data_IF_340732031245
#
_entry.id   IF_340732031245
#
_cell.length_a   1.000
_cell.length_b   1.000
_cell.length_c   1.000
_cell.angle_alpha   90.00
_cell.angle_beta   90.00
_cell.angle_gamma   90.00
#
_symmetry.space_group_name_H-M   'P 1'
#
loop_
_entity.id
_entity.type
_entity.pdbx_description
1 polymer ?
#
# COMPACT_ATOMS: atom_id res chain seq x y z
N UNK A 1 -3.37 12.26 19.94
CA UNK A 1 -3.92 13.29 18.50
C UNK A 1 -3.36 12.61 17.17
N UNK A 2 -4.54 12.49 16.62
CA UNK A 2 -4.28 11.71 15.04
C UNK A 2 -2.88 12.49 14.11
N UNK A 3 -1.83 11.78 14.06
CA UNK A 3 -0.60 12.70 13.29
C UNK A 3 -0.37 12.10 11.81
N UNK A 4 -1.15 12.53 11.17
CA UNK A 4 -1.42 12.64 9.53
C UNK A 4 -0.19 12.49 8.58
N UNK A 5 0.69 13.29 8.78
CA UNK A 5 1.84 13.70 8.20
C UNK A 5 3.32 12.51 8.76
N UNK A 6 3.35 12.16 9.88
CA UNK A 6 3.88 10.93 10.46
C UNK A 6 3.21 9.72 9.90
N UNK A 7 1.99 9.61 9.93
CA UNK A 7 1.52 8.19 8.65
C UNK A 7 1.78 8.12 7.09
N UNK A 8 2.09 9.37 6.53
CA UNK A 8 2.08 9.34 5.32
C UNK A 8 3.32 9.00 5.53
N UNK A 9 4.58 9.47 6.32
CA UNK A 9 6.13 9.14 5.97
C UNK A 9 6.22 7.66 6.47
N UNK A 10 5.56 7.10 7.30
CA UNK A 10 5.62 5.92 7.88
C UNK A 10 4.88 5.12 6.23
N UNK A 11 4.31 5.80 5.54
CA UNK A 11 3.75 4.85 4.50
C UNK A 11 4.85 4.91 3.01
N UNK A 12 5.51 5.81 2.63
CA UNK A 12 6.66 5.68 2.08
C UNK A 12 7.60 5.57 2.34
N UNK A 13 8.06 5.30 3.45
CA UNK A 13 9.33 3.98 3.94
C UNK A 13 8.73 2.80 3.99
N UNK A 14 7.35 2.54 4.65
CA UNK A 14 6.92 1.31 3.86
C UNK A 14 6.99 0.86 2.30
N UNK A 15 6.40 1.48 1.62
CA UNK A 15 6.84 1.85 0.48
C UNK A 15 8.12 1.00 -0.22
N UNK A 16 8.97 1.83 0.40
CA UNK A 16 10.55 1.75 0.25
C UNK A 16 11.22 0.34 0.46
N UNK A 17 10.97 0.11 1.54
CA UNK A 17 11.03 -1.43 2.24
C UNK A 17 10.50 -2.27 0.83
N UNK A 18 9.32 -2.27 0.46
CA UNK A 18 8.84 -3.52 -0.10
C UNK A 18 9.36 -3.54 -1.60
N UNK A 19 9.90 -2.25 -2.05
CA UNK A 19 10.74 -2.00 -3.56
C UNK A 19 11.82 -2.46 -3.77
N UNK A 20 12.50 -2.70 -2.36
CA UNK A 20 13.94 -2.63 -2.45
C UNK A 20 13.33 -4.38 -1.97
N UNK A 21 12.54 -5.10 -1.54
CA UNK A 21 12.21 -6.57 -1.44
C UNK A 21 12.32 -7.10 -2.87
N UNK A 22 10.91 -6.72 -3.74
CA UNK A 22 10.57 -6.68 -5.36
C UNK A 22 12.03 -6.56 -6.46
N UNK A 23 13.19 -5.89 -5.72
CA UNK A 23 14.24 -6.02 -6.88
C UNK A 23 14.96 -6.52 -6.67
N UNK A 24 15.18 -7.50 -5.25
CA UNK A 24 15.82 -8.55 -4.70
C UNK A 24 15.41 -9.85 -4.86
N UNK A 25 14.00 -10.07 -5.53
CA UNK A 25 13.54 -11.08 -5.33
C UNK A 25 13.69 -12.04 -6.37
N UNK A 26 14.46 -12.17 -7.60
CA UNK A 26 15.11 -13.02 -8.28
C UNK A 26 16.49 -13.69 -7.92
N UNK A 27 16.80 -12.78 -6.66
CA UNK A 27 17.94 -12.95 -6.04
C UNK A 27 17.86 -13.90 -4.98
N UNK A 28 17.25 -13.88 -4.40
CA UNK A 28 16.76 -14.73 -3.18
C UNK A 28 15.41 -16.15 -3.22
N UNK A 29 15.81 -16.91 -1.99
CA UNK A 29 14.53 -18.17 -1.89
C UNK A 29 13.86 -17.75 -1.62
N UNK A 30 12.63 -18.63 -1.99
CA UNK A 30 11.26 -18.28 -1.35
C UNK A 30 11.54 -17.84 0.37
N UNK A 31 12.05 -18.95 0.56
CA UNK A 31 12.39 -18.85 2.19
C UNK A 31 12.86 -17.52 2.84
N UNK A 32 13.67 -17.00 1.83
CA UNK A 32 14.85 -15.61 2.61
C UNK A 32 13.51 -14.55 2.50
N UNK A 33 12.76 -14.88 1.20
CA UNK A 33 11.79 -14.06 0.94
C UNK A 33 10.70 -13.69 1.70
N UNK A 34 10.13 -14.72 2.23
CA UNK A 34 9.25 -15.21 3.06
C UNK A 34 9.52 -14.53 4.62
N UNK A 35 10.67 -15.00 5.06
CA UNK A 35 11.23 -14.01 6.13
C UNK A 35 11.33 -12.63 6.30
N UNK A 36 11.95 -11.89 4.91
CA UNK A 36 12.04 -10.82 4.63
C UNK A 36 10.33 -9.91 4.84
N UNK A 37 9.36 -10.57 4.20
CA UNK A 37 8.12 -9.85 4.45
C UNK A 37 7.38 -9.94 5.42
N UNK A 38 7.42 -10.94 6.61
CA UNK A 38 7.33 -11.27 7.84
C UNK A 38 8.04 -10.10 8.88
N UNK A 39 9.18 -9.65 8.52
CA UNK A 39 10.26 -8.18 9.13
C UNK A 39 9.43 -7.10 8.65
N UNK A 40 8.96 -7.18 7.56
CA UNK A 40 8.14 -5.80 7.12
C UNK A 40 7.20 -5.63 7.47
N UNK A 41 6.08 -6.93 7.62
CA UNK A 41 5.02 -6.50 8.36
C UNK A 41 5.00 -6.13 9.15
N UNK A 42 6.18 -6.71 10.43
CA UNK A 42 6.30 -6.13 11.72
C UNK A 42 5.62 -4.76 12.18
N UNK A 43 6.10 -4.24 11.20
CA UNK A 43 7.00 -2.54 11.76
C UNK A 43 5.52 -2.19 10.29
N UNK A 44 4.73 -2.53 9.79
CA UNK A 44 3.69 -1.76 9.26
C UNK A 44 2.40 -0.78 9.75
N UNK A 45 2.63 0.28 9.17
CA UNK A 45 1.35 1.30 10.06
C UNK A 45 0.11 1.03 9.65
N UNK A 46 -0.96 0.62 10.36
CA UNK A 46 -2.56 0.06 9.91
C UNK A 46 -2.74 1.35 9.45
N UNK A 47 -2.95 1.68 8.16
CA UNK A 47 -3.76 2.40 7.53
C UNK A 47 -5.35 2.86 7.83
N UNK A 48 -6.28 3.56 7.01
CA UNK A 48 -7.67 3.51 7.42
C UNK A 48 -8.38 2.89 6.57
N UNK A 49 -9.03 1.92 7.37
CA UNK A 49 -9.93 0.89 6.68
C UNK A 49 -10.59 1.34 5.18
N UNK A 50 -10.80 2.44 5.39
CA UNK A 50 -11.63 3.21 4.21
C UNK A 50 -10.67 3.59 2.70
N UNK A 51 -9.71 3.62 2.96
CA UNK A 51 -8.24 3.58 1.76
C UNK A 51 -7.73 2.60 1.63
N UNK A 52 -8.33 1.03 2.01
CA UNK A 52 -7.87 -0.54 1.59
C UNK A 52 -8.42 -0.25 0.01
N UNK A 53 -9.62 -0.42 -0.34
CA UNK A 53 -10.25 -0.63 -1.29
C UNK A 53 -9.53 0.46 -2.52
N UNK A 54 -9.30 1.73 -1.96
CA UNK A 54 -9.05 2.40 -2.88
C UNK A 54 -7.45 2.28 -3.10
N UNK A 55 -6.32 2.56 -2.15
CA UNK A 55 -4.98 2.10 -2.51
C UNK A 55 -5.31 0.52 -3.18
N UNK A 56 -5.82 -0.42 -3.01
CA UNK A 56 -6.00 -1.50 -4.03
C UNK A 56 -6.16 -1.47 -5.42
N UNK A 57 -7.12 -0.41 -5.98
CA UNK A 57 -8.03 0.15 -6.83
C UNK A 57 -6.90 1.00 -7.85
N UNK A 58 -5.97 1.50 -7.13
CA UNK A 58 -4.43 2.59 -7.61
C UNK A 58 -3.48 1.15 -8.19
N UNK A 59 -3.42 0.61 -7.37
CA UNK A 59 -1.70 -0.37 -7.93
C UNK A 59 -2.88 -1.67 -9.12
N UNK A 60 -4.10 -1.75 -9.00
CA UNK A 60 -4.61 -2.30 -9.67
C UNK A 60 -4.45 -1.75 -11.34
N UNK A 61 -4.46 -0.58 -11.25
CA UNK A 61 -4.55 0.42 -12.60
C UNK A 61 -3.52 0.23 -12.91
N UNK A 62 -2.04 0.70 -12.31
CA UNK A 62 -0.57 1.04 -12.26
C UNK A 62 0.05 -0.74 -12.88
N UNK A 63 -0.89 -1.78 -12.73
CA UNK A 63 -1.00 -3.20 -12.97
C UNK A 63 -1.62 -3.79 -14.37
N UNK A 64 -2.62 -3.00 -15.17
CA UNK A 64 -3.32 -3.01 -15.73
C UNK A 64 -4.06 -4.49 -15.00
N UNK A 65 -4.94 -4.32 -14.35
CA UNK A 65 -5.61 -4.97 -13.91
C UNK A 65 -7.44 -4.32 -13.35
N UNK A 66 -7.93 -5.41 -13.18
CA UNK A 66 -9.84 -5.48 -12.86
C UNK A 66 -9.38 -4.66 -12.14
N UNK A 67 -10.49 -3.35 -11.61
CA UNK A 67 -10.95 -2.70 -10.19
C UNK A 67 -11.86 -3.18 -9.93
N UNK A 68 -12.19 -2.69 -8.20
CA UNK A 68 -13.41 -3.16 -7.97
C UNK A 68 -14.35 -1.74 -7.39
N UNK A 69 -15.57 -1.59 -7.81
CA UNK A 69 -16.35 -0.17 -7.35
C UNK A 69 -16.30 0.26 -6.07
N UNK A 70 -16.22 1.43 -6.03
CA UNK A 70 -15.53 2.12 -4.61
C UNK A 70 -17.31 2.43 -4.02
N UNK A 71 -17.51 2.13 -3.08
CA UNK A 71 -18.66 2.66 -1.71
C UNK A 71 -18.21 4.38 -2.20
N UNK A 72 -19.88 5.03 -2.12
CA UNK A 72 -19.25 6.50 -1.94
C UNK A 72 -18.71 7.35 -0.94
N UNK A 73 -18.49 6.47 0.40
CA UNK A 73 -17.41 6.56 1.57
C UNK A 73 -16.18 6.45 0.81
N UNK A 74 -15.77 5.90 0.67
CA UNK A 74 -14.76 5.20 0.27
C UNK A 74 -14.26 5.95 -1.29
N UNK A 75 -15.33 6.98 -2.00
CA UNK A 75 -14.76 7.98 -3.12
C UNK A 75 -14.47 9.01 -2.40
N UNK A 76 -14.88 9.89 -1.35
CA UNK A 76 -14.74 10.46 -0.69
C UNK A 76 -13.57 10.49 0.22
N UNK A 77 -13.06 9.46 0.69
CA UNK A 77 -11.96 9.22 1.56
C UNK A 77 -10.80 9.15 0.46
N UNK A 78 -11.00 8.78 -0.92
CA UNK A 78 -10.07 8.42 -2.04
C UNK A 78 -9.67 9.92 -2.39
N UNK A 79 -10.61 11.10 -2.73
CA UNK A 79 -10.58 12.09 -3.07
C UNK A 79 -9.80 13.51 -2.14
N UNK A 80 -10.16 12.94 -0.77
CA UNK A 80 -9.41 13.75 0.35
C UNK A 80 -7.80 12.94 -0.02
N UNK A 81 -7.72 12.13 0.11
CA UNK A 81 -5.99 11.76 0.02
C UNK A 81 -5.31 11.70 -1.51
N UNK A 82 -5.97 12.42 -2.68
CA UNK A 82 -4.97 12.47 -3.62
C UNK A 82 -5.45 11.58 -4.68
N UNK A 83 -6.64 11.32 -4.34
CA UNK A 83 -7.24 10.75 -5.50
C UNK A 83 -7.49 9.24 -6.10
N UNK A 84 -8.17 8.76 -7.31
CA UNK A 84 -7.88 7.47 -7.93
C UNK A 84 -8.13 8.11 -9.52
N UNK A 85 -6.97 8.09 -10.15
CA UNK A 85 -7.64 8.01 -11.83
C UNK A 85 -8.85 7.50 -12.05
N UNK A 86 -9.81 8.32 -12.51
CA UNK A 86 -11.19 7.61 -13.52
C UNK A 86 -11.01 7.26 -14.47
#
# INVERSE_FOLDING_TARGET
AYKPADKAACADAQKKRYSRLLSDIHAASDAEIARRLDELEEFDSNAPTSLYNPARNRASIELRRDIEPLTKFEKLMALLAGGIPK
#
